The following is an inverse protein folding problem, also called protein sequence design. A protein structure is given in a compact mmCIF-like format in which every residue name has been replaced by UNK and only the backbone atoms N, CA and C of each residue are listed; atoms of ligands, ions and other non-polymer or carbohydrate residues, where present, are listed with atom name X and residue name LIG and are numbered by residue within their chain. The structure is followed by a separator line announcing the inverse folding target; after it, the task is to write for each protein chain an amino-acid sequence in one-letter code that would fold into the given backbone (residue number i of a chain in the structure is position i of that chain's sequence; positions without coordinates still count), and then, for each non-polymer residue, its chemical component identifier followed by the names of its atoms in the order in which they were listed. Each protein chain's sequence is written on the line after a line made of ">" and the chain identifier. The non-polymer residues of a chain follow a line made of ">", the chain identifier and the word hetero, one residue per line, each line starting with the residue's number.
data_IF_416586363122
#
_entry.id   IF_416586363122
#
_cell.length_a   1.000
_cell.length_b   1.000
_cell.length_c   1.000
_cell.angle_alpha   90.00
_cell.angle_beta   90.00
_cell.angle_gamma   90.00
#
_symmetry.space_group_name_H-M   'P 1'
#
loop_
_entity.id
_entity.type
_entity.pdbx_description
1 polymer ?
#
# COMPACT_ATOMS: atom_id res chain seq x y z
N UNK A 1 -9.63 2.34 -0.34
CA UNK A 1 -8.51 3.07 -0.13
C UNK A 1 -8.53 4.73 -1.00
N UNK A 2 -9.09 4.88 -2.06
CA UNK A 2 -9.59 5.96 -2.67
C UNK A 2 -10.26 7.03 -1.52
N UNK A 3 -11.26 6.58 -1.16
CA UNK A 3 -12.07 7.28 -0.23
C UNK A 3 -11.06 8.05 1.08
N UNK A 4 -10.36 6.99 1.83
CA UNK A 4 -9.58 7.46 2.87
C UNK A 4 -8.44 8.39 2.42
N UNK A 5 -8.10 8.22 1.11
CA UNK A 5 -7.10 8.69 0.71
C UNK A 5 -7.50 10.75 0.05
N UNK A 6 -8.88 10.73 -0.31
CA UNK A 6 -9.71 11.57 -0.59
C UNK A 6 -10.15 12.18 0.37
N UNK A 7 -10.48 11.44 1.66
CA UNK A 7 -10.75 12.22 3.27
C UNK A 7 -9.62 12.87 3.47
N UNK A 8 -8.26 12.19 3.45
CA UNK A 8 -7.00 12.46 4.44
C UNK A 8 -7.04 13.72 3.54
N UNK A 9 -6.58 14.11 2.49
CA UNK A 9 -6.62 15.20 1.70
C UNK A 9 -7.52 16.09 2.15
N UNK A 10 -8.61 15.77 2.45
CA UNK A 10 -9.83 17.05 2.80
C UNK A 10 -9.66 17.43 4.19
N UNK A 11 -9.38 16.56 5.30
CA UNK A 11 -8.86 17.11 6.10
C UNK A 11 -7.79 17.74 6.65
N UNK A 12 -6.65 17.83 5.89
CA UNK A 12 -5.65 18.96 5.51
C UNK A 12 -6.14 20.17 4.96
N UNK A 13 -7.50 20.36 4.18
CA UNK A 13 -7.82 21.41 3.21
C UNK A 13 -7.77 21.40 2.10
N UNK A 14 -6.88 20.12 1.89
CA UNK A 14 -6.28 20.15 0.61
C UNK A 14 -8.02 19.31 -0.74
N UNK A 15 -8.43 19.49 -1.89
CA UNK A 15 -8.80 19.29 -2.57
C UNK A 15 -8.04 17.97 -3.47
N UNK A 16 -8.32 16.75 -3.00
CA UNK A 16 -7.99 15.72 -3.71
C UNK A 16 -7.58 15.65 -4.95
N UNK A 17 -6.67 15.59 -6.27
CA UNK A 17 -6.10 15.75 -7.35
C UNK A 17 -6.03 14.31 -7.44
N UNK A 18 -6.16 13.79 -9.01
CA UNK A 18 -6.10 12.81 -9.71
C UNK A 18 -4.44 12.29 -9.75
N UNK A 19 -3.82 13.35 -9.96
CA UNK A 19 -2.13 12.77 -9.72
C UNK A 19 -2.15 11.53 -7.97
N UNK A 20 -2.24 12.38 -6.95
CA UNK A 20 -2.87 11.76 -5.55
C UNK A 20 -3.29 10.57 -5.45
N UNK A 21 -4.18 9.87 -6.50
CA UNK A 21 -4.43 8.38 -6.77
C UNK A 21 -3.49 7.64 -7.67
N UNK A 22 -2.90 8.68 -8.65
CA UNK A 22 -1.70 7.73 -8.95
C UNK A 22 -0.55 7.41 -8.63
N UNK A 23 -0.24 8.31 -7.61
CA UNK A 23 1.11 8.24 -7.02
C UNK A 23 1.12 7.21 -5.70
N UNK A 24 -0.56 7.09 -5.45
CA UNK A 24 -0.51 6.04 -4.12
C UNK A 24 -1.01 4.80 -5.02
N UNK A 25 -1.69 4.37 -5.81
CA UNK A 25 -1.17 3.22 -6.83
C UNK A 25 -0.32 2.63 -6.93
N UNK A 26 0.69 4.02 -7.72
CA UNK A 26 2.77 3.61 -7.43
C UNK A 26 3.25 3.22 -6.12
N UNK A 27 2.31 3.89 -5.03
CA UNK A 27 3.33 3.47 -3.88
C UNK A 27 3.05 2.23 -3.37
N UNK A 28 1.53 1.65 -3.20
CA UNK A 28 1.50 -0.26 -3.16
C UNK A 28 2.24 -0.50 -3.81
N UNK A 29 2.16 -0.47 -5.84
CA UNK A 29 3.15 -1.35 -6.49
C UNK A 29 4.35 -1.74 -5.80
N UNK A 30 5.07 -0.29 -6.05
CA UNK A 30 6.48 -0.23 -5.17
C UNK A 30 6.66 -1.26 -4.03
N UNK A 31 5.35 -0.61 -2.93
CA UNK A 31 6.09 -1.67 -1.65
C UNK A 31 5.87 -3.07 -2.05
N UNK A 32 5.52 -3.52 -3.08
CA UNK A 32 5.35 -5.28 -3.16
C UNK A 32 5.89 -5.55 -3.90
N UNK A 33 6.64 -5.07 -4.91
CA UNK A 33 7.76 -5.26 -5.78
C UNK A 33 8.96 -4.60 -5.89
N UNK A 34 9.05 -3.58 -5.36
CA UNK A 34 10.22 -2.42 -5.63
C UNK A 34 10.19 -1.82 -6.40
N UNK A 35 9.24 -1.80 -7.60
CA UNK A 35 9.05 -0.77 -8.59
C UNK A 35 8.26 -0.05 -8.57
N UNK A 36 8.60 1.72 -8.95
CA UNK A 36 7.63 2.50 -8.61
C UNK A 36 6.56 2.98 -9.97
N UNK A 37 6.32 1.80 -10.32
CA UNK A 37 5.19 1.85 -11.82
C UNK A 37 3.80 1.44 -11.89
N UNK A 38 3.30 2.09 -12.66
CA UNK A 38 1.65 1.33 -12.83
C UNK A 38 1.56 -0.11 -13.16
N UNK A 39 0.71 -0.76 -12.25
CA UNK A 39 0.59 -2.12 -13.34
C UNK A 39 -1.01 -2.15 -13.16
N UNK A 40 -1.45 -3.66 -14.13
CA UNK A 40 -2.44 -4.35 -14.36
C UNK A 40 -2.85 -5.05 -13.43
N UNK A 41 -4.01 -5.03 -12.42
CA UNK A 41 -4.44 -6.11 -11.79
C UNK A 41 -5.01 -7.62 -12.36
N UNK A 42 -5.36 -7.98 -13.59
CA UNK A 42 -5.19 -8.56 -14.48
C UNK A 42 -3.90 -9.55 -15.08
N UNK A 43 -2.79 -9.17 -14.57
CA UNK A 43 -1.08 -9.67 -14.28
C UNK A 43 -1.11 -10.25 -13.42
N UNK A 44 -2.11 -10.05 -12.28
CA UNK A 44 -1.84 -10.57 -10.59
C UNK A 44 -2.00 -12.13 -10.48
N UNK A 45 -1.10 -12.81 -9.31
CA UNK A 45 -1.50 -13.97 -9.08
C UNK A 45 -2.37 -13.99 -7.78
N UNK A 46 -3.10 -14.76 -7.62
CA UNK A 46 -3.49 -15.16 -6.78
C UNK A 46 -3.05 -14.27 -4.93
N UNK A 47 -1.56 -14.54 -5.05
CA UNK A 47 -1.03 -14.41 -3.72
C UNK A 47 -0.35 -12.68 -3.77
N UNK A 48 -0.36 -12.00 -4.75
CA UNK A 48 -0.12 -11.50 -5.44
C UNK A 48 -0.86 -9.94 -4.81
N UNK A 49 -2.40 -10.36 -5.09
CA UNK A 49 -3.88 -9.74 -5.22
C UNK A 49 -3.75 -9.88 -3.68
N UNK A 50 -3.41 -10.33 -2.77
CA UNK A 50 -3.65 -10.92 -1.63
C UNK A 50 -2.65 -9.85 -0.86
N UNK A 51 -1.40 -9.72 -1.05
CA UNK A 51 -0.53 -8.70 -0.81
C UNK A 51 -1.12 -7.55 -0.83
N UNK A 52 -1.73 -6.58 -2.24
CA UNK A 52 -2.30 -5.67 -2.25
C UNK A 52 -3.82 -5.49 -1.45
N UNK A 53 -4.09 -6.51 -1.54
CA UNK A 53 -5.07 -6.06 -0.04
C UNK A 53 -4.63 -5.98 1.48
N UNK A 54 -4.11 -6.47 1.74
CA UNK A 54 -3.17 -6.54 2.74
C UNK A 54 -2.41 -5.08 3.11
N UNK A 55 -1.72 -4.49 2.02
CA UNK A 55 -1.10 -3.19 1.69
C UNK A 55 -1.86 -2.09 2.12
N UNK A 56 -2.89 -2.01 0.76
CA UNK A 56 -4.19 -0.99 0.94
C UNK A 56 -4.84 -0.87 2.42
N UNK A 57 -5.27 -1.66 3.25
CA UNK A 57 -5.63 -2.38 4.47
C UNK A 57 -4.76 -1.64 5.33
N UNK A 58 -3.43 -1.58 5.34
CA UNK A 58 -2.43 -1.37 6.39
C UNK A 58 -2.05 0.61 5.85
N UNK A 59 -2.51 1.21 4.64
CA UNK A 59 -2.14 2.42 4.10
C UNK A 59 -3.25 2.87 5.00
N UNK A 60 -4.40 2.58 4.11
CA UNK A 60 -5.76 3.48 5.28
C UNK A 60 -5.68 3.61 6.38
N UNK A 61 -5.54 2.79 7.27
CA UNK A 61 -5.07 2.67 8.24
C UNK A 61 -4.01 4.13 8.56
N UNK A 62 -3.34 4.07 7.96
CA UNK A 62 -1.82 5.12 8.44
C UNK A 62 -2.55 6.60 7.96
N UNK A 63 -2.97 6.57 6.82
CA UNK A 63 -4.00 7.97 6.63
C UNK A 63 -5.03 8.28 7.85
N UNK A 64 -5.48 7.61 8.18
CA UNK A 64 -6.54 7.50 9.28
C UNK A 64 -6.20 8.45 10.97
N UNK A 65 -4.55 7.52 10.55
CA UNK A 65 -3.91 8.49 11.82
C UNK A 65 -3.16 9.89 11.83
N UNK A 66 -3.68 9.79 10.10
CA UNK A 66 -3.24 11.39 10.01
C UNK A 66 -1.76 11.21 8.99
N UNK A 67 -0.88 9.87 9.21
CA UNK A 67 0.79 9.82 8.95
C UNK A 67 0.49 10.37 7.58
N UNK A 68 2.41 10.84 7.83
CA UNK A 68 2.43 11.81 6.32
C UNK A 68 3.30 10.79 5.42
N UNK A 69 3.01 10.98 4.16
CA UNK A 69 3.06 10.27 3.04
C UNK A 69 4.78 9.30 3.29
N UNK A 70 5.95 9.99 3.68
CA UNK A 70 7.16 9.67 3.82
C UNK A 70 7.05 8.56 4.66
N UNK A 71 6.51 8.76 5.36
CA UNK A 71 6.81 7.14 6.92
C UNK A 71 5.44 6.96 6.48
N UNK A 72 4.11 7.31 5.33
CA UNK A 72 3.54 5.72 5.33
C UNK A 72 4.37 4.57 4.24
N UNK A 73 5.32 5.36 3.79
CA UNK A 73 6.04 4.39 2.88
C UNK A 73 6.89 3.49 3.57
N UNK A 74 7.48 4.10 4.30
CA UNK A 74 8.70 3.45 5.47
C UNK A 74 7.73 2.34 6.25
N UNK A 75 6.41 2.77 6.88
CA UNK A 75 5.83 1.49 6.97
C UNK A 75 5.51 0.69 6.23
N UNK A 76 4.61 0.73 5.28
CA UNK A 76 4.41 -0.38 4.43
C UNK A 76 5.70 -1.13 3.74
N UNK A 77 6.55 -0.63 3.40
CA UNK A 77 7.94 -1.30 2.92
C UNK A 77 8.25 -2.53 4.08
N UNK A 78 8.55 -1.61 5.75
CA UNK A 78 8.24 -2.37 6.60
C UNK A 78 7.68 -3.84 7.11
N UNK A 79 6.28 -3.10 6.63
CA UNK A 79 5.38 -4.57 7.20
C UNK A 79 5.67 -5.69 6.09
N UNK A 80 5.49 -4.96 4.38
CA UNK A 80 5.98 -6.01 3.70
C UNK A 80 7.33 -7.12 3.79
N UNK A 81 8.09 -6.38 3.95
CA UNK A 81 9.42 -7.42 5.06
C UNK A 81 8.94 -8.46 6.08
N UNK A 82 8.28 -7.83 6.83
CA UNK A 82 7.48 -8.56 7.90
C UNK A 82 7.00 -9.63 7.47
N UNK A 83 6.00 -9.41 6.28
CA UNK A 83 4.80 -10.39 5.66
C UNK A 83 5.42 -11.21 4.55
N UNK A 84 6.43 -11.33 4.16
CA UNK A 84 7.59 -12.09 3.01
C UNK A 84 8.26 -13.01 4.62
N UNK A 85 8.83 -12.16 5.51
CA UNK A 85 9.16 -13.02 6.48
C UNK A 85 8.41 -14.34 7.60
N UNK A 86 7.34 -13.57 7.81
CA UNK A 86 6.12 -15.39 8.16
C UNK A 86 6.10 -15.86 7.15
N UNK A 87 5.73 -15.86 5.86
CA UNK A 87 5.38 -16.52 4.46
C UNK A 87 6.93 -17.67 5.03
N UNK A 88 8.11 -17.38 4.59
CA UNK A 88 9.43 -18.22 4.29
C UNK A 88 9.13 -18.81 6.22
N UNK A 89 8.58 -18.54 7.08
CA UNK A 89 8.85 -18.71 8.49
C UNK A 89 7.19 -20.04 8.00
N UNK A 90 5.86 -19.94 7.86
CA UNK A 90 5.47 -20.84 7.77
C UNK A 90 5.86 -21.67 6.43
N UNK A 91 6.12 -21.56 5.69
CA UNK A 91 6.24 -22.14 4.95
C UNK A 91 7.48 -23.69 4.75
N UNK A 92 8.44 -23.22 6.39
CA UNK A 92 9.36 -24.81 6.74
C UNK A 92 8.92 -25.32 7.65
N UNK A 93 7.67 -25.14 8.06
CA UNK A 93 6.64 -26.19 8.90
C UNK A 93 5.51 -27.09 8.15
N UNK A 94 5.55 -27.52 6.93
CA UNK A 94 5.01 -28.42 6.36
C UNK A 94 5.85 -29.30 5.57
#
# INVERSE_FOLDING_TARGET
>A
MCDALALHHEARGKTPQRHHFINEARLINETITGAFAGRSREQLSAAELELVTLVELRDTALMGTGMPYAERKANLLQYMQALQGKRLAGGRAA
#
